data_IF_716822988831
#
_entry.id   IF_716822988831
#
_cell.length_a   1.000
_cell.length_b   1.000
_cell.length_c   1.000
_cell.angle_alpha   90.00
_cell.angle_beta   90.00
_cell.angle_gamma   90.00
#
_symmetry.space_group_name_H-M   'P 1'
#
loop_
_entity.id
_entity.type
_entity.pdbx_description
1 polymer ?
#
# COMPACT_ATOMS: atom_id res chain seq x y z
N UNK A 1 -16.08 13.09 -22.85
CA UNK A 1 -15.11 13.07 -21.24
C UNK A 1 -15.46 11.34 -21.24
N UNK A 2 -13.65 11.29 -21.28
CA UNK A 2 -13.47 9.90 -21.10
C UNK A 2 -12.84 9.68 -19.86
N UNK A 3 -13.28 8.61 -18.82
CA UNK A 3 -12.79 7.87 -17.78
C UNK A 3 -12.58 6.64 -17.93
N UNK A 4 -11.02 6.59 -18.52
CA UNK A 4 -10.84 4.84 -19.10
C UNK A 4 -10.14 4.74 -17.52
N UNK A 5 -10.33 3.43 -16.59
CA UNK A 5 -9.50 3.19 -15.66
C UNK A 5 -10.29 2.60 -14.66
N UNK A 6 -11.76 1.76 -14.80
CA UNK A 6 -11.67 0.96 -13.78
C UNK A 6 -11.47 -0.53 -14.13
N UNK A 7 -10.04 -0.66 -14.64
CA UNK A 7 -9.95 -2.50 -14.43
C UNK A 7 -9.05 -2.50 -13.57
N UNK A 8 -10.21 -3.75 -12.81
CA UNK A 8 -10.35 -4.15 -11.81
C UNK A 8 -8.78 -5.12 -11.56
N UNK A 9 -7.46 -4.63 -11.56
CA UNK A 9 -6.19 -5.21 -11.91
C UNK A 9 -5.74 -5.65 -10.07
N UNK A 10 -5.74 -7.06 -10.15
CA UNK A 10 -5.10 -8.03 -9.04
C UNK A 10 -3.99 -7.88 -8.34
N UNK A 11 -3.30 -6.64 -9.07
CA UNK A 11 -1.59 -6.30 -8.92
C UNK A 11 -2.33 -4.78 -8.48
N UNK A 12 -3.00 -3.64 -8.53
CA UNK A 12 -3.76 -2.56 -8.04
C UNK A 12 -3.46 -2.54 -6.44
N UNK A 13 -2.55 -1.79 -6.38
CA UNK A 13 -2.60 -1.32 -4.72
C UNK A 13 -3.99 -2.27 -3.18
N UNK A 14 -3.04 -2.53 -2.73
CA UNK A 14 -3.94 -3.70 -1.53
C UNK A 14 -4.67 -2.46 -0.72
N UNK A 15 -5.05 -1.20 -0.83
CA UNK A 15 -5.83 0.15 -0.15
C UNK A 15 -7.19 -0.67 -0.19
N UNK A 16 -7.01 -1.51 0.90
CA UNK A 16 -8.84 -1.75 1.35
C UNK A 16 -9.47 -0.24 1.45
N UNK A 17 -9.17 0.86 0.89
CA UNK A 17 -10.23 1.98 1.41
C UNK A 17 -10.21 2.91 2.56
N UNK A 18 -9.94 1.28 3.43
CA UNK A 18 -10.04 2.30 5.02
C UNK A 18 -8.76 2.27 5.76
N UNK A 19 -7.83 3.34 5.22
CA UNK A 19 -6.68 4.27 6.01
C UNK A 19 -6.76 4.47 7.26
N UNK A 20 -6.45 4.16 8.21
CA UNK A 20 -5.76 4.54 9.24
C UNK A 20 -4.31 4.42 9.59
N UNK A 21 -3.71 5.41 9.78
CA UNK A 21 -2.12 5.83 10.03
C UNK A 21 -2.06 5.50 11.58
N UNK A 22 -0.99 5.19 11.76
CA UNK A 22 -0.52 5.17 13.11
C UNK A 22 0.13 6.04 13.55
N UNK A 23 0.53 6.13 14.61
CA UNK A 23 1.84 7.51 14.56
C UNK A 23 3.03 7.45 13.75
N UNK A 24 3.56 6.36 13.70
CA UNK A 24 4.91 6.08 12.44
C UNK A 24 4.48 6.27 11.20
N UNK A 25 3.13 7.43 10.89
CA UNK A 25 2.35 6.89 9.24
C UNK A 25 2.75 5.35 8.68
N UNK A 26 2.29 4.82 9.24
CA UNK A 26 1.66 3.21 9.03
C UNK A 26 0.26 2.79 9.19
N UNK A 27 -0.39 2.91 7.37
CA UNK A 27 -1.86 2.36 7.46
C UNK A 27 -1.68 0.40 8.15
N UNK A 28 -2.42 0.84 9.20
CA UNK A 28 -2.89 -0.44 10.05
C UNK A 28 -3.66 -1.46 9.35
N UNK A 29 -4.18 -0.86 7.64
CA UNK A 29 -4.77 -1.65 6.96
C UNK A 29 -3.90 -2.53 5.98
N UNK A 30 -3.02 -2.17 5.52
CA UNK A 30 -2.67 -2.17 4.39
C UNK A 30 -1.04 -2.14 4.60
N UNK A 31 -0.60 -2.07 5.67
CA UNK A 31 0.76 -2.38 6.28
C UNK A 31 1.69 -1.06 5.36
N UNK A 32 1.36 -0.09 4.52
CA UNK A 32 2.68 0.27 4.30
C UNK A 32 2.59 1.86 4.47
N UNK A 33 3.52 2.52 4.77
CA UNK A 33 4.16 3.76 5.34
C UNK A 33 3.38 4.79 4.36
N UNK A 34 3.00 5.98 4.89
CA UNK A 34 2.61 7.54 3.96
C UNK A 34 3.35 7.61 2.90
N UNK A 35 4.52 7.77 2.86
CA UNK A 35 5.60 8.09 2.06
C UNK A 35 5.33 7.20 0.64
N UNK A 36 5.12 5.40 0.99
CA UNK A 36 5.02 4.77 0.24
C UNK A 36 3.70 4.35 -0.34
N UNK A 37 2.92 5.35 -0.01
CA UNK A 37 1.33 5.66 -0.23
C UNK A 37 1.58 7.17 -1.40
N UNK A 38 1.82 7.70 -1.25
CA UNK A 38 2.54 9.13 -1.47
C UNK A 38 2.91 9.26 -2.79
N UNK A 39 4.18 8.36 -2.49
CA UNK A 39 5.18 8.23 -3.69
C UNK A 39 4.61 6.73 -4.50
N UNK A 40 3.59 6.18 -4.50
CA UNK A 40 3.13 5.01 -4.88
C UNK A 40 2.87 5.05 -6.88
N UNK A 41 2.06 5.92 -6.91
CA UNK A 41 2.23 6.57 -8.54
C UNK A 41 3.56 7.19 -9.28
N UNK A 42 4.72 7.58 -8.47
CA UNK A 42 6.22 8.13 -8.92
C UNK A 42 6.66 6.51 -9.15
N UNK A 43 6.69 5.70 -8.13
CA UNK A 43 7.08 4.33 -8.01
C UNK A 43 6.96 3.71 -9.08
N UNK A 44 8.52 2.96 -9.05
CA UNK A 44 8.61 1.88 -10.29
C UNK A 44 8.38 0.38 -10.14
N UNK A 45 8.08 -0.64 -10.82
CA UNK A 45 7.05 -1.48 -10.49
C UNK A 45 8.02 -2.40 -9.67
N UNK A 46 9.65 -2.26 -9.71
CA UNK A 46 10.62 -3.34 -9.25
C UNK A 46 10.49 -2.33 -7.39
N UNK A 47 10.09 -1.22 -7.39
CA UNK A 47 10.04 -0.33 -5.53
C UNK A 47 8.63 -0.84 -5.36
N UNK A 48 7.32 -0.97 -6.28
CA UNK A 48 5.96 -0.91 -6.13
C UNK A 48 6.34 -2.62 -4.90
N UNK A 49 6.59 -3.29 -5.82
CA UNK A 49 6.97 -5.01 -5.23
C UNK A 49 8.34 -4.77 -3.79
N UNK A 50 8.80 -4.08 -3.69
CA UNK A 50 9.72 -4.07 -2.32
C UNK A 50 8.49 -2.95 -1.24
N UNK A 51 8.02 -2.49 -1.79
CA UNK A 51 6.99 -1.57 -0.76
C UNK A 51 6.00 -2.47 -0.21
N UNK A 52 5.52 -3.37 -0.99
CA UNK A 52 4.35 -4.27 -0.61
C UNK A 52 4.94 -5.14 0.08
N UNK A 53 6.20 -6.07 -0.46
CA UNK A 53 6.90 -7.27 0.37
C UNK A 53 6.57 -6.16 1.99
N UNK A 54 7.81 -4.96 2.08
CA UNK A 54 7.98 -4.29 3.58
C UNK A 54 6.44 -4.73 4.48
N UNK A 55 5.64 -4.03 4.04
CA UNK A 55 4.10 -3.63 4.13
C UNK A 55 3.36 -5.10 5.02
N UNK A 56 3.52 -6.54 3.71
CA UNK A 56 3.29 -7.50 4.52
C UNK A 56 3.86 -7.45 5.64
N UNK A 57 5.29 -7.61 5.93
CA UNK A 57 5.99 -7.91 6.66
C UNK A 57 5.64 -7.20 7.85
N UNK A 58 5.76 -6.03 8.06
CA UNK A 58 5.29 -5.15 9.12
C UNK A 58 3.66 -5.61 9.33
N UNK A 59 2.53 -6.03 8.50
CA UNK A 59 1.58 -6.46 9.23
C UNK A 59 1.75 -8.28 9.78
N UNK A 60 2.37 -8.78 9.62
CA UNK A 60 3.02 -10.36 9.96
C UNK A 60 3.33 -9.80 11.28
N UNK A 61 4.50 -8.73 11.64
CA UNK A 61 5.00 -8.59 13.01
C UNK A 61 4.07 -8.24 13.96
N UNK A 62 3.17 -7.53 13.21
CA UNK A 62 1.86 -6.83 14.10
C UNK A 62 0.55 -7.90 14.29
N UNK A 63 0.23 -8.58 13.68
CA UNK A 63 -0.29 -10.05 13.99
C UNK A 63 0.42 -10.73 15.31
N UNK A 64 1.56 -11.05 15.04
CA UNK A 64 2.37 -11.99 15.86
C UNK A 64 3.00 -11.02 17.35
N UNK A 65 2.45 -10.46 17.66
CA UNK A 65 2.15 -9.67 19.00
C UNK A 65 0.86 -9.78 19.88
#
# INVERSE_FOLDING_TARGET
>A
MLIPGNTLDKSTSPCVRNCCLDGDDICLGCGRALEEITGWNAATADEKQKILQRANKRLENRRNK
#
